data_IF_982645320137
#
_entry.id   IF_982645320137
#
_cell.length_a   1.000
_cell.length_b   1.000
_cell.length_c   1.000
_cell.angle_alpha   90.00
_cell.angle_beta   90.00
_cell.angle_gamma   90.00
#
_symmetry.space_group_name_H-M   'P 1'
#
loop_
_entity.id
_entity.type
_entity.pdbx_description
1 polymer ?
#
# COMPACT_ATOMS: atom_id res chain seq x y z
N UNK A 1 -20.32 22.86 -13.51
CA UNK A 1 -19.69 22.88 -12.43
C UNK A 1 -18.49 22.06 -12.93
N UNK A 2 -17.48 22.65 -12.36
CA UNK A 2 -15.76 22.20 -13.16
C UNK A 2 -15.34 21.59 -11.98
N UNK A 3 -15.06 20.34 -11.88
CA UNK A 3 -14.15 19.90 -10.68
C UNK A 3 -12.68 20.71 -10.16
N UNK A 4 -12.47 20.84 -9.37
CA UNK A 4 -11.16 21.33 -9.01
C UNK A 4 -9.83 20.69 -9.21
N UNK A 5 -9.35 21.70 -9.99
CA UNK A 5 -8.13 21.24 -11.04
C UNK A 5 -7.05 20.51 -9.39
N UNK A 6 -6.61 20.04 -8.80
CA UNK A 6 -6.96 19.36 -7.54
C UNK A 6 -6.81 17.88 -7.36
N UNK A 7 -7.92 18.02 -7.68
CA UNK A 7 -8.98 16.38 -7.22
C UNK A 7 -8.32 15.28 -8.76
N UNK A 8 -8.12 16.18 -9.93
CA UNK A 8 -7.21 15.23 -10.78
C UNK A 8 -6.39 15.47 -11.09
N UNK A 9 -5.31 16.25 -10.22
CA UNK A 9 -3.63 15.39 -10.23
C UNK A 9 -3.64 14.78 -9.42
N UNK A 10 -4.30 14.56 -8.22
CA UNK A 10 -4.02 13.52 -7.05
C UNK A 10 -4.87 12.16 -7.33
N UNK A 11 -5.44 12.05 -7.87
CA UNK A 11 -6.26 11.16 -8.97
C UNK A 11 -5.08 10.28 -9.81
N UNK A 12 -4.60 11.33 -10.92
CA UNK A 12 -3.08 10.76 -11.52
C UNK A 12 -2.50 10.16 -11.22
N UNK A 13 -1.70 10.59 -10.51
CA UNK A 13 -0.40 10.22 -9.44
C UNK A 13 -1.12 8.96 -8.33
N UNK A 14 -1.94 8.89 -7.93
CA UNK A 14 -2.76 7.74 -7.77
C UNK A 14 -2.70 6.27 -8.77
N UNK A 15 -3.28 6.79 -9.93
CA UNK A 15 -3.48 6.02 -10.70
C UNK A 15 -1.78 5.83 -11.34
N UNK A 16 -0.76 6.58 -11.47
CA UNK A 16 0.31 6.20 -11.83
C UNK A 16 1.22 4.93 -10.72
N UNK A 17 0.66 5.78 -9.53
CA UNK A 17 1.53 4.61 -8.17
C UNK A 17 0.95 3.44 -8.46
N UNK A 18 -0.67 3.06 -8.31
CA UNK A 18 -0.66 1.84 -8.61
C UNK A 18 -0.37 0.90 -9.75
N UNK A 19 -0.34 1.51 -11.40
CA UNK A 19 0.33 1.19 -12.30
C UNK A 19 1.62 0.59 -11.68
N UNK A 20 2.41 1.43 -11.45
CA UNK A 20 3.59 0.41 -11.32
C UNK A 20 3.64 -0.34 -10.11
N UNK A 21 2.92 -0.10 -9.12
CA UNK A 21 3.08 -1.50 -7.99
C UNK A 21 2.67 -2.61 -8.69
N UNK A 22 1.41 -2.60 -9.68
CA UNK A 22 0.83 -3.69 -10.18
C UNK A 22 1.74 -3.96 -11.52
N UNK A 23 2.55 -3.54 -11.85
CA UNK A 23 3.34 -3.89 -12.52
C UNK A 23 4.54 -4.83 -11.81
N UNK A 24 5.31 -4.05 -11.09
CA UNK A 24 6.22 -5.14 -10.30
C UNK A 24 5.89 -5.88 -9.68
N UNK A 25 4.19 -5.95 -8.99
CA UNK A 25 4.02 -7.74 -8.64
C UNK A 25 3.78 -8.40 -9.89
N UNK A 26 3.39 -8.28 -10.80
CA UNK A 26 3.20 -8.79 -11.68
C UNK A 26 4.92 -9.49 -12.35
N UNK A 27 5.96 -8.75 -12.39
CA UNK A 27 6.69 -9.31 -12.85
C UNK A 27 7.79 -10.37 -11.74
N UNK A 28 7.55 -10.28 -10.51
CA UNK A 28 7.69 -10.88 -9.08
C UNK A 28 6.80 -12.09 -9.37
N UNK A 29 5.58 -12.10 -9.64
CA UNK A 29 5.26 -13.35 -9.71
C UNK A 29 5.19 -13.84 -10.74
N UNK A 30 5.91 -13.51 -11.88
CA UNK A 30 6.51 -13.96 -12.88
C UNK A 30 7.55 -14.76 -12.54
N UNK A 31 8.61 -13.85 -12.26
CA UNK A 31 10.00 -14.51 -11.13
C UNK A 31 9.56 -15.54 -10.48
N UNK A 32 8.26 -15.59 -9.28
CA UNK A 32 7.91 -17.06 -8.41
C UNK A 32 7.86 -18.51 -9.68
N UNK A 33 6.66 -18.00 -10.53
CA UNK A 33 6.35 -19.48 -11.81
C UNK A 33 7.64 -19.75 -12.19
N UNK A 34 8.75 -18.74 -12.05
CA UNK A 34 9.80 -19.56 -13.15
C UNK A 34 10.82 -20.28 -11.96
N UNK A 35 10.79 -19.57 -10.54
CA UNK A 35 11.49 -20.32 -9.54
C UNK A 35 10.53 -22.20 -9.17
N UNK A 36 9.46 -21.86 -9.23
CA UNK A 36 8.76 -22.96 -8.91
C UNK A 36 8.39 -24.02 -10.50
N UNK A 37 8.95 -23.57 -11.56
CA UNK A 37 8.92 -24.23 -12.75
C UNK A 37 9.47 -25.62 -13.06
N UNK A 38 10.63 -25.69 -12.10
CA UNK A 38 11.77 -27.15 -11.77
C UNK A 38 11.32 -27.28 -10.28
N UNK A 39 10.47 -27.82 -9.76
CA UNK A 39 9.78 -28.64 -8.50
C UNK A 39 10.99 -29.34 -8.20
N UNK A 40 11.83 -29.05 -7.12
CA UNK A 40 12.29 -29.15 -6.22
C UNK A 40 11.46 -30.31 -4.67
N UNK A 41 11.23 -31.35 -4.88
CA UNK A 41 10.80 -32.25 -4.17
C UNK A 41 11.16 -31.94 -2.42
N UNK A 42 10.40 -31.62 -2.08
CA UNK A 42 9.80 -31.15 -0.69
C UNK A 42 10.54 -29.15 -0.06
N UNK A 43 10.72 -28.51 -1.53
CA UNK A 43 10.38 -27.49 -1.47
C UNK A 43 9.43 -26.51 -1.05
N UNK A 44 9.54 -25.85 -0.10
CA UNK A 44 8.18 -24.89 0.66
C UNK A 44 8.26 -23.57 -0.51
N UNK A 45 6.99 -22.73 -0.31
CA UNK A 45 6.97 -21.42 -0.68
C UNK A 45 8.15 -20.41 -0.18
N UNK A 46 8.88 -20.72 0.98
CA UNK A 46 9.46 -20.64 1.78
C UNK A 46 10.91 -20.56 1.09
N UNK A 47 11.20 -21.91 0.41
CA UNK A 47 12.13 -21.80 -0.20
C UNK A 47 12.51 -21.43 -1.69
N UNK A 48 11.05 -20.91 -2.24
CA UNK A 48 11.25 -20.69 -3.69
C UNK A 48 11.18 -18.93 -3.20
N UNK A 49 10.62 -18.38 -2.40
CA UNK A 49 11.00 -16.96 -1.75
C UNK A 49 12.54 -16.00 -2.37
N UNK A 50 13.51 -17.11 -1.09
CA UNK A 50 14.80 -16.59 -1.75
C UNK A 50 15.24 -16.41 -3.02
N UNK A 51 14.70 -17.62 -3.84
CA UNK A 51 15.56 -17.74 -5.57
C UNK A 51 14.58 -17.18 -6.05
N UNK A 52 13.27 -16.46 -6.20
CA UNK A 52 12.31 -15.72 -6.76
C UNK A 52 12.78 -14.69 -6.94
N UNK A 53 13.73 -13.25 -5.60
CA UNK A 53 14.40 -12.47 -5.19
C UNK A 53 15.25 -12.25 -6.19
N UNK A 54 16.41 -12.91 -6.13
CA UNK A 54 17.43 -13.16 -7.18
C UNK A 54 16.98 -13.10 -8.37
N UNK A 55 16.51 -13.97 -9.09
CA UNK A 55 15.35 -13.47 -10.32
C UNK A 55 14.99 -12.21 -10.32
N UNK A 56 14.24 -11.98 -9.29
CA UNK A 56 13.90 -10.52 -9.30
C UNK A 56 14.53 -9.01 -9.54
N UNK A 57 15.33 -9.29 -8.67
CA UNK A 57 16.60 -8.11 -8.67
C UNK A 57 17.56 -8.13 -9.66
N UNK A 58 17.68 -9.38 -10.28
CA UNK A 58 18.85 -9.57 -11.99
C UNK A 58 17.50 -8.57 -12.99
N UNK A 59 16.32 -8.75 -12.72
CA UNK A 59 15.21 -8.50 -13.71
C UNK A 59 15.28 -6.75 -13.45
N UNK A 60 15.49 -6.24 -12.54
CA UNK A 60 15.06 -4.83 -12.46
C UNK A 60 16.48 -4.33 -12.15
N UNK A 61 17.94 -4.60 -12.28
CA UNK A 61 19.16 -4.08 -12.19
C UNK A 61 19.33 -4.55 -13.75
N UNK A 62 18.69 -5.13 -14.71
CA UNK A 62 19.11 -5.24 -15.90
C UNK A 62 18.34 -4.36 -16.72
N UNK A 63 16.64 -3.63 -15.85
CA UNK A 63 16.14 -2.56 -16.83
C UNK A 63 16.54 -1.10 -16.29
N UNK A 64 17.60 -0.66 -15.22
CA UNK A 64 18.60 0.32 -15.09
C UNK A 64 19.40 0.54 -16.38
N UNK A 65 19.93 -0.57 -16.69
CA UNK A 65 20.58 -0.68 -17.61
C UNK A 65 20.34 -0.36 -19.06
N UNK A 66 18.91 -1.03 -19.13
CA UNK A 66 18.32 -0.90 -20.73
C UNK A 66 17.67 0.45 -21.00
N UNK A 67 16.99 0.98 -19.72
CA UNK A 67 16.80 2.50 -20.13
C UNK A 67 17.36 3.42 -20.46
N UNK A 68 18.82 3.21 -21.25
CA UNK A 68 19.74 3.94 -21.76
C UNK A 68 19.46 4.24 -23.26
N UNK A 69 18.22 3.53 -24.14
CA UNK A 69 18.85 3.16 -25.99
C UNK A 69 17.27 4.10 -26.24
N UNK A 70 16.40 4.90 -25.31
CA UNK A 70 15.45 5.53 -25.88
C UNK A 70 14.72 6.49 -25.31
N UNK A 71 15.93 7.78 -25.25
CA UNK A 71 15.69 9.24 -25.21
C UNK A 71 16.62 10.23 -25.95
N UNK A 72 16.91 10.14 -26.80
CA UNK A 72 17.63 11.43 -27.19
C UNK A 72 17.00 12.49 -27.94
N UNK A 73 16.56 13.71 -26.59
CA UNK A 73 16.66 15.01 -27.05
C UNK A 73 16.84 15.99 -25.27
N UNK A 74 17.65 16.63 -24.90
CA UNK A 74 16.81 18.00 -24.14
C UNK A 74 16.46 17.97 -22.72
N UNK A 75 17.22 18.43 -21.78
CA UNK A 75 18.49 18.99 -21.13
C UNK A 75 18.66 19.08 -20.01
N UNK A 76 20.18 19.20 -19.24
CA UNK A 76 20.46 19.71 -17.92
C UNK A 76 20.22 18.55 -17.21
N UNK A 77 21.73 17.70 -17.14
CA UNK A 77 22.04 17.19 -15.66
C UNK A 77 22.05 18.21 -14.55
N UNK A 78 21.27 18.19 -13.44
CA UNK A 78 22.08 18.51 -12.06
C UNK A 78 21.88 17.74 -11.65
N UNK A 79 22.99 16.65 -11.37
CA UNK A 79 23.07 15.93 -10.42
C UNK A 79 23.75 17.06 -9.24
N UNK A 80 22.76 16.93 -8.50
CA UNK A 80 22.98 17.91 -7.19
C UNK A 80 23.32 16.81 -5.97
N UNK A 81 24.10 16.48 -5.48
CA UNK A 81 24.28 15.60 -4.63
C UNK A 81 24.09 16.40 -3.54
N UNK A 82 23.01 15.90 -3.13
CA UNK A 82 21.76 16.26 -1.70
C UNK A 82 22.76 16.22 -0.47
N UNK A 83 23.19 16.82 0.64
CA UNK A 83 24.02 17.20 1.60
C UNK A 83 23.12 16.00 2.23
N UNK A 84 23.92 14.48 2.86
CA UNK A 84 23.30 13.91 3.97
C UNK A 84 22.26 14.05 4.97
N UNK A 85 22.52 15.56 5.22
CA UNK A 85 21.65 16.21 6.39
C UNK A 85 20.36 16.83 5.79
N UNK A 86 20.08 16.67 4.45
CA UNK A 86 18.99 16.73 3.53
C UNK A 86 17.57 15.65 3.73
N UNK A 87 19.01 14.03 3.69
CA UNK A 87 17.70 12.61 3.46
C UNK A 87 16.93 12.54 4.58
N UNK A 88 18.27 12.98 5.92
CA UNK A 88 17.54 12.37 7.37
C UNK A 88 16.25 13.51 7.74
N UNK A 89 16.67 14.75 7.65
CA UNK A 89 14.64 15.54 7.52
C UNK A 89 13.50 14.97 6.58
N UNK A 90 13.85 14.75 5.28
CA UNK A 90 12.88 13.15 4.89
C UNK A 90 12.26 12.53 5.09
N UNK A 91 13.16 11.86 5.46
CA UNK A 91 13.03 10.15 6.54
C UNK A 91 12.26 10.85 7.95
N UNK A 92 12.72 12.15 8.61
CA UNK A 92 11.88 12.66 10.11
C UNK A 92 10.46 12.78 9.37
N UNK A 93 9.88 13.51 8.73
CA UNK A 93 9.05 14.20 7.42
C UNK A 93 8.51 13.16 7.20
N UNK A 94 8.61 11.90 6.85
CA UNK A 94 8.04 10.47 6.22
C UNK A 94 7.42 9.63 7.49
N UNK A 95 8.20 9.55 8.36
CA UNK A 95 7.68 9.13 9.92
C UNK A 95 6.91 9.91 10.72
N UNK A 96 6.70 11.05 10.95
CA UNK A 96 5.84 11.44 11.45
C UNK A 96 4.75 11.90 11.15
N UNK A 97 4.38 11.62 9.34
CA UNK A 97 3.38 11.72 8.77
C UNK A 97 2.76 10.54 8.60
N UNK A 98 3.50 9.33 8.55
CA UNK A 98 3.11 7.89 8.83
C UNK A 98 2.31 7.59 10.15
N UNK A 99 3.27 8.40 11.58
CA UNK A 99 2.30 8.47 12.74
C UNK A 99 1.10 9.15 12.94
N UNK A 100 0.62 10.17 12.47
CA UNK A 100 -0.17 11.04 12.60
C UNK A 100 -1.66 10.24 11.68
N UNK A 101 -1.08 9.59 10.36
CA UNK A 101 -2.31 8.82 9.75
C UNK A 101 -2.48 7.54 10.50
N UNK A 102 -2.04 6.62 10.89
CA UNK A 102 -2.07 5.87 12.03
C UNK A 102 -2.64 6.77 13.46
N UNK A 103 -2.61 7.33 14.02
CA UNK A 103 -3.61 8.23 14.50
C UNK A 103 -4.88 8.40 14.33
N UNK A 104 -4.57 8.89 13.24
CA UNK A 104 -6.23 9.12 12.64
C UNK A 104 -7.18 7.64 12.16
N UNK A 105 -6.27 6.84 11.49
CA UNK A 105 -6.99 5.51 11.70
C UNK A 105 -7.35 4.87 12.96
N UNK A 106 -6.62 5.30 13.91
CA UNK A 106 -7.06 4.59 15.42
C UNK A 106 -8.03 5.40 15.56
N UNK A 107 -8.57 6.55 16.01
CA UNK A 107 -9.28 7.37 15.79
C UNK A 107 -10.76 7.17 15.27
N UNK A 108 -10.36 7.14 14.14
CA UNK A 108 -11.62 6.62 13.27
C UNK A 108 -12.55 5.36 13.74
N UNK A 109 -11.36 4.07 13.80
CA UNK A 109 -12.18 2.68 13.91
C UNK A 109 -12.84 2.85 15.18
N UNK A 110 -12.11 3.34 16.14
CA UNK A 110 -12.61 3.71 17.57
C UNK A 110 -14.03 3.98 17.73
N UNK A 111 -14.31 5.03 16.94
CA UNK A 111 -15.09 6.12 16.82
C UNK A 111 -16.54 4.94 16.11
N UNK A 112 -16.27 4.23 14.98
CA UNK A 112 -16.98 3.30 14.48
C UNK A 112 -17.38 2.32 15.38
N UNK A 113 -16.71 1.69 16.22
CA UNK A 113 -16.41 0.29 17.48
C UNK A 113 -17.18 1.35 18.32
N UNK A 114 -17.37 2.37 18.81
CA UNK A 114 -18.18 3.02 19.74
C UNK A 114 -19.67 3.34 19.23
N UNK A 115 -19.59 3.44 18.30
CA UNK A 115 -20.99 3.77 17.50
C UNK A 115 -22.02 2.47 17.41
N UNK A 116 -21.50 1.31 16.53
CA UNK A 116 -21.56 -0.14 16.95
C UNK A 116 -21.88 -0.89 18.39
N UNK A 117 -21.18 -0.78 19.04
CA UNK A 117 -21.57 -0.67 20.51
C UNK A 117 -22.74 -0.05 20.99
N UNK A 118 -22.66 1.13 20.87
CA UNK A 118 -24.35 1.66 21.17
C UNK A 118 -25.47 1.30 20.34
N UNK A 119 -25.37 0.88 19.34
CA UNK A 119 -26.35 0.20 18.59
C UNK A 119 -26.95 -1.28 19.44
N UNK A 120 -26.06 -2.15 20.17
CA UNK A 120 -26.34 -3.05 20.15
C UNK A 120 -26.58 -2.67 21.45
N UNK A 121 -26.28 -1.90 22.14
CA UNK A 121 -26.89 -2.00 23.24
C UNK A 121 -28.42 -1.36 23.59
N UNK A 122 -28.49 -0.33 22.38
CA UNK A 122 -30.10 -0.13 22.58
C UNK A 122 -30.94 -0.85 22.04
N UNK A 123 -30.46 -2.04 21.01
CA UNK A 123 -30.91 -3.22 20.99
C UNK A 123 -31.31 -4.01 21.99
N UNK A 124 -30.49 -4.37 22.32
CA UNK A 124 -30.57 -5.39 23.53
C UNK A 124 -31.87 -5.02 24.70
N UNK A 125 -31.83 -3.85 24.95
CA UNK A 125 -32.64 -2.33 25.50
C UNK A 125 -34.33 -2.35 25.01
N UNK A 126 -34.12 -2.24 24.04
CA UNK A 126 -35.52 -2.46 23.11
C UNK A 126 -36.04 -4.20 23.41
N UNK A 127 -35.19 -4.92 23.02
CA UNK A 127 -35.77 -6.35 22.85
C UNK A 127 -35.90 -6.52 24.76
N UNK A 128 -35.11 -6.25 25.57
CA UNK A 128 -35.85 -6.26 27.16
C UNK A 128 -37.09 -5.67 27.84
N UNK A 129 -37.68 -4.37 27.43
CA UNK A 129 -38.56 -3.90 27.17
C UNK A 129 -39.93 -4.55 26.62
N UNK A 130 -39.37 -5.09 25.37
CA UNK A 130 -40.64 -6.10 24.63
C UNK A 130 -40.51 -7.00 25.66
N UNK A 131 -39.90 -7.66 25.77
CA UNK A 131 -39.99 -8.73 26.97
C UNK A 131 -41.01 -8.74 28.22
N UNK A 132 -40.80 -7.72 28.63
CA UNK A 132 -41.39 -7.69 29.90
C UNK A 132 -42.97 -6.97 29.66
N UNK A 133 -43.16 -6.40 28.52
CA UNK A 133 -44.46 -6.15 28.14
C UNK A 133 -45.30 -7.50 27.97
N UNK A 134 -44.66 -8.37 27.20
CA UNK A 134 -45.40 -9.99 26.91
C UNK A 134 -45.36 -10.48 28.19
N UNK A 135 -44.55 -10.44 29.30
CA UNK A 135 -44.56 -10.91 30.19
C UNK A 135 -45.71 -10.55 31.54
N UNK A 136 -46.45 -9.02 31.16
CA UNK A 136 -47.10 -8.20 31.86
C UNK A 136 -48.61 -8.48 31.55
N UNK A 137 -48.66 -9.18 30.69
CA UNK A 137 -50.40 -9.60 30.13
C UNK A 137 -50.65 -10.96 30.32
#
# INVERSE_FOLDING_TARGET
MSNPKWETEDRVKCQSHFRDLNKKISIFAGCYSTATREKHNGWSDDDYIPQTLELYCVKEEGREVAKKKSRATSSKSSTSRKPKLAIDEEFSNLSSAHENLEKSMETTVSAMLEYASSQNEVARAKKFVMWMILKNK
#
